data_IF_606550931796
#
_entry.id   IF_606550931796
#
_cell.length_a   1.000
_cell.length_b   1.000
_cell.length_c   1.000
_cell.angle_alpha   90.00
_cell.angle_beta   90.00
_cell.angle_gamma   90.00
#
_symmetry.space_group_name_H-M   'P 1'
#
loop_
_entity.id
_entity.type
_entity.pdbx_description
1 polymer ?
#
# COMPACT_ATOMS: atom_id res chain seq x y z
N UNK A 1 8.85 -16.80 -0.66
CA UNK A 1 7.64 -15.56 -0.90
C UNK A 1 8.27 -13.93 -1.27
N UNK A 2 7.31 -13.66 -2.28
CA UNK A 2 7.83 -11.99 -2.97
C UNK A 2 6.59 -11.44 -1.85
N UNK A 3 7.23 -10.69 -0.93
CA UNK A 3 6.07 -9.74 0.17
C UNK A 3 5.41 -8.79 -1.00
N UNK A 4 5.89 -7.96 -1.44
CA UNK A 4 5.53 -6.97 -2.71
C UNK A 4 4.73 -7.43 -3.30
N UNK A 5 4.89 -8.60 -4.63
CA UNK A 5 3.76 -8.96 -5.17
C UNK A 5 2.63 -9.79 -4.40
N UNK A 6 2.70 -10.58 -3.40
CA UNK A 6 1.85 -10.46 -2.33
C UNK A 6 0.72 -10.03 -1.89
N UNK A 7 1.35 -8.19 -1.66
CA UNK A 7 0.55 -6.87 -1.14
C UNK A 7 0.05 -6.81 -2.48
N UNK A 8 0.38 -6.94 -3.94
CA UNK A 8 0.27 -6.09 -5.21
C UNK A 8 -1.33 -7.22 -5.65
N UNK A 9 -1.34 -8.33 -5.47
CA UNK A 9 -2.52 -9.05 -5.78
C UNK A 9 -3.32 -9.53 -4.40
N UNK A 10 -2.86 -9.16 -3.43
CA UNK A 10 -3.69 -9.95 -2.35
C UNK A 10 -5.39 -9.38 -2.16
N UNK A 11 -6.15 -8.69 -2.76
CA UNK A 11 -7.26 -8.27 -3.15
C UNK A 11 -7.75 -9.33 -4.11
N UNK A 12 -6.72 -9.24 -5.41
CA UNK A 12 -7.37 -9.97 -6.60
C UNK A 12 -6.44 -10.21 -7.32
N UNK A 13 -6.46 -11.14 -7.55
CA UNK A 13 -5.40 -12.39 -8.52
C UNK A 13 -4.87 -11.98 -9.85
N UNK A 14 -5.89 -11.09 -10.22
CA UNK A 14 -6.22 -10.42 -11.71
C UNK A 14 -6.60 -9.08 -11.69
N UNK A 15 -5.54 -8.04 -11.68
CA UNK A 15 -5.82 -6.68 -11.22
C UNK A 15 -5.90 -5.39 -12.42
N UNK A 16 -7.02 -4.78 -12.71
CA UNK A 16 -7.19 -4.06 -14.18
C UNK A 16 -6.49 -2.93 -13.79
N UNK A 17 -6.03 -2.90 -15.33
CA UNK A 17 -4.89 -1.85 -15.44
C UNK A 17 -5.37 -0.22 -15.15
N UNK A 18 -4.59 0.59 -14.07
CA UNK A 18 -4.99 1.54 -13.77
C UNK A 18 -4.46 2.80 -14.55
N UNK A 19 -5.27 3.83 -15.24
CA UNK A 19 -4.48 4.99 -15.59
C UNK A 19 -4.22 6.30 -14.69
N UNK A 20 -3.46 5.93 -13.61
CA UNK A 20 -2.52 7.08 -12.90
C UNK A 20 -1.18 6.86 -12.97
N UNK A 21 -0.70 7.92 -12.38
CA UNK A 21 0.52 7.99 -12.20
C UNK A 21 1.40 7.05 -11.61
N UNK A 22 2.67 6.38 -11.66
CA UNK A 22 3.37 5.82 -10.90
C UNK A 22 3.02 3.79 -10.83
N UNK A 23 1.98 4.20 -11.73
CA UNK A 23 1.31 2.58 -11.90
C UNK A 23 2.27 1.55 -13.18
N UNK A 24 2.74 2.45 -13.80
CA UNK A 24 3.65 1.37 -14.81
C UNK A 24 4.96 1.33 -13.76
N UNK A 25 5.20 2.08 -13.46
CA UNK A 25 6.73 1.58 -12.87
C UNK A 25 6.36 0.63 -11.70
N UNK A 26 5.44 0.76 -10.82
CA UNK A 26 4.91 -0.29 -10.08
C UNK A 26 4.53 -1.50 -10.74
N UNK A 27 4.16 -1.93 -11.87
CA UNK A 27 4.18 -2.66 -12.86
C UNK A 27 5.76 -3.64 -13.30
N UNK A 28 6.46 -2.49 -13.75
CA UNK A 28 7.47 -2.97 -14.11
C UNK A 28 8.53 -3.24 -13.07
N UNK A 29 8.40 -2.80 -11.80
CA UNK A 29 8.76 -2.83 -10.20
C UNK A 29 8.19 -4.64 -10.48
N UNK A 30 7.19 -4.83 -10.28
CA UNK A 30 6.32 -6.31 -10.06
C UNK A 30 6.72 -7.55 -11.06
N UNK A 31 6.89 -7.13 -12.12
CA UNK A 31 7.19 -7.83 -12.90
C UNK A 31 8.82 -8.04 -13.13
N UNK A 32 10.09 -7.61 -12.41
CA UNK A 32 10.86 -7.48 -12.56
C UNK A 32 11.24 -8.48 -11.48
N UNK A 33 10.32 -8.67 -10.12
CA UNK A 33 10.33 -9.26 -8.74
C UNK A 33 9.75 -10.55 -8.99
N UNK A 34 8.21 -10.83 -9.93
CA UNK A 34 7.98 -12.30 -10.33
C UNK A 34 7.59 -11.92 -11.73
N UNK A 35 8.61 -13.08 -12.36
CA UNK A 35 8.54 -13.26 -13.67
C UNK A 35 7.51 -13.65 -14.75
N UNK A 36 6.46 -14.28 -13.62
CA UNK A 36 5.48 -14.93 -13.93
C UNK A 36 4.38 -14.18 -14.55
N UNK A 37 4.19 -13.15 -14.19
CA UNK A 37 3.68 -12.44 -14.10
C UNK A 37 3.15 -11.89 -16.08
N UNK A 38 1.64 -12.06 -16.04
CA UNK A 38 0.75 -11.93 -17.54
C UNK A 38 0.39 -10.37 -17.59
N UNK A 39 0.62 -9.53 -18.57
CA UNK A 39 0.23 -8.88 -18.88
C UNK A 39 -0.78 -8.79 -20.48
N UNK A 40 -1.69 -8.82 -19.88
CA UNK A 40 -2.79 -8.77 -21.47
C UNK A 40 -3.67 -7.88 -20.95
N UNK A 41 -4.59 -7.48 -21.77
CA UNK A 41 -5.91 -6.55 -21.93
C UNK A 41 -5.75 -5.80 -21.15
N UNK A 42 -4.85 -4.77 -20.57
CA UNK A 42 -5.23 -3.92 -19.63
C UNK A 42 -5.51 -5.06 -18.14
N UNK A 43 -5.09 -5.94 -18.13
CA UNK A 43 -5.08 -6.95 -16.97
C UNK A 43 -3.86 -7.22 -16.83
N UNK A 44 -3.28 -7.03 -15.22
CA UNK A 44 -2.26 -7.94 -14.97
C UNK A 44 -2.45 -8.91 -14.04
N UNK A 45 -2.12 -10.41 -14.28
CA UNK A 45 -2.56 -11.77 -13.78
C UNK A 45 -1.00 -11.78 -12.84
N UNK A 46 -1.36 -12.84 -11.84
CA UNK A 46 -0.30 -13.31 -10.78
C UNK A 46 -0.62 -14.68 -11.51
N UNK A 47 0.73 -15.50 -11.42
CA UNK A 47 0.89 -16.69 -11.34
C UNK A 47 0.08 -17.77 -10.43
N UNK A 48 -0.33 -18.72 -10.66
CA UNK A 48 -1.66 -19.77 -10.19
C UNK A 48 -0.41 -20.09 -8.53
N UNK A 49 0.68 -20.55 -9.03
CA UNK A 49 1.72 -20.54 -7.02
C UNK A 49 1.20 -19.27 -6.20
N UNK A 50 1.44 -18.21 -6.83
CA UNK A 50 0.86 -16.79 -6.01
C UNK A 50 -0.38 -16.77 -5.76
N UNK A 51 -1.12 -16.82 -6.95
CA UNK A 51 -2.46 -17.11 -6.41
C UNK A 51 -2.92 -17.77 -5.34
N UNK A 52 -2.47 -18.95 -5.52
CA UNK A 52 -3.00 -20.01 -4.38
C UNK A 52 -2.04 -20.10 -2.88
N UNK A 53 -0.80 -18.95 -3.02
CA UNK A 53 -0.05 -18.35 -1.79
C UNK A 53 -1.19 -17.38 -0.92
N UNK A 54 -1.75 -16.48 -1.84
CA UNK A 54 -2.45 -15.20 -1.43
C UNK A 54 -3.55 -16.10 -0.75
N UNK A 55 -3.84 -16.92 -1.33
CA UNK A 55 -5.26 -17.74 -1.01
C UNK A 55 -5.38 -18.69 0.48
N UNK A 56 -4.01 -19.23 0.55
CA UNK A 56 -4.03 -19.65 1.89
C UNK A 56 -3.18 -19.02 3.00
N UNK A 57 -3.10 -17.61 2.70
CA UNK A 57 -3.06 -16.25 3.53
C UNK A 57 -4.35 -15.65 3.91
N UNK A 58 -5.64 -15.82 3.36
CA UNK A 58 -6.45 -14.66 3.16
C UNK A 58 -7.24 -15.93 3.85
N UNK A 59 -6.89 -17.35 4.51
CA UNK A 59 -7.95 -18.12 5.30
C UNK A 59 -7.08 -18.08 6.93
N UNK A 60 -6.03 -17.28 6.91
CA UNK A 60 -5.43 -16.91 8.31
C UNK A 60 -4.25 -16.20 8.36
N UNK A 61 -5.18 -14.61 7.99
CA UNK A 61 -4.28 -14.08 7.97
C UNK A 61 -3.40 -13.06 8.70
N UNK A 62 -3.77 -13.56 10.68
CA UNK A 62 -3.08 -13.40 11.74
C UNK A 62 -2.01 -14.01 11.55
N UNK A 63 -1.58 -15.15 10.79
CA UNK A 63 -0.38 -15.61 10.69
C UNK A 63 1.09 -15.26 10.58
N UNK A 64 0.97 -14.05 9.55
CA UNK A 64 1.59 -13.07 8.99
C UNK A 64 2.28 -12.46 9.99
N UNK A 65 1.88 -12.44 11.24
CA UNK A 65 2.57 -11.45 11.98
C UNK A 65 3.48 -12.12 12.40
N UNK A 66 4.02 -13.88 12.90
CA UNK A 66 4.69 -14.32 12.93
C UNK A 66 5.81 -14.99 11.94
N UNK A 67 5.35 -14.80 10.65
CA UNK A 67 5.64 -15.24 9.78
C UNK A 67 6.58 -13.93 8.81
N UNK A 68 6.50 -12.82 8.57
CA UNK A 68 7.07 -11.42 8.34
C UNK A 68 7.81 -11.07 9.32
N UNK A 69 9.07 -10.32 8.61
CA UNK A 69 9.88 -9.55 9.47
C UNK A 69 9.66 -7.97 9.12
N UNK A 70 9.83 -6.86 9.29
CA UNK A 70 9.61 -5.14 8.99
C UNK A 70 9.79 -4.97 7.72
N UNK A 71 11.05 -5.59 7.00
CA UNK A 71 10.76 -5.11 5.61
C UNK A 71 10.04 -6.03 5.05
N UNK A 72 9.49 -6.99 5.14
CA UNK A 72 8.41 -8.23 4.69
C UNK A 72 7.19 -7.24 4.68
N UNK A 73 6.47 -6.67 5.94
CA UNK A 73 5.77 -5.94 6.13
C UNK A 73 5.68 -4.20 5.62
N UNK A 74 6.93 -3.65 5.33
CA UNK A 74 6.68 -2.52 4.64
C UNK A 74 6.61 -3.00 3.07
N UNK A 75 7.54 -4.17 1.94
CA UNK A 75 7.45 -3.97 1.18
C UNK A 75 5.51 -5.20 0.73
N UNK A 76 5.13 -5.42 1.82
CA UNK A 76 3.83 -6.16 1.77
C UNK A 76 2.61 -4.71 2.08
N UNK A 77 2.78 -3.61 2.38
CA UNK A 77 2.27 -3.08 2.41
C UNK A 77 2.53 -1.52 1.70
N UNK A 78 3.79 -1.49 0.95
CA UNK A 78 3.88 -1.12 -0.15
C UNK A 78 3.05 -1.46 -1.64
N UNK A 79 3.25 -3.10 -1.73
CA UNK A 79 2.48 -3.80 -3.04
C UNK A 79 1.16 -2.65 -3.02
N UNK A 80 0.53 -3.25 -1.70
CA UNK A 80 -0.88 -3.19 -1.25
C UNK A 80 -1.19 -1.64 -1.92
N UNK A 81 0.07 -0.64 -1.88
CA UNK A 81 -0.76 1.06 -1.61
C UNK A 81 -0.41 1.48 -3.16
N UNK A 82 0.29 0.62 -4.16
CA UNK A 82 0.60 0.77 -5.57
C UNK A 82 -0.35 0.29 -6.23
N UNK A 83 -1.35 -0.43 -5.60
CA UNK A 83 -2.01 -1.54 -6.45
C UNK A 83 -3.60 -1.16 -6.54
N UNK A 84 -3.86 -0.88 -5.05
CA UNK A 84 -4.89 -0.50 -4.13
C UNK A 84 -5.25 0.53 -3.22
N UNK A 85 -4.02 1.52 -3.26
CA UNK A 85 -4.29 2.72 -2.32
C UNK A 85 -4.45 4.31 -3.10
N UNK A 86 -4.77 5.32 -2.55
CA UNK A 86 -5.27 6.73 -3.00
C UNK A 86 -5.25 7.40 -1.96
N UNK A 87 -4.35 8.42 -2.26
CA UNK A 87 -4.10 9.40 -1.01
C UNK A 87 -5.38 10.46 -1.87
N UNK A 88 -6.34 10.42 -0.96
CA UNK A 88 -7.71 11.39 -1.24
C UNK A 88 -7.08 13.04 -0.65
N UNK A 89 -7.92 14.30 -1.62
CA UNK A 89 -8.16 15.56 -0.70
C UNK A 89 -9.73 15.13 -0.97
N UNK A 90 -10.15 15.49 0.34
CA UNK A 90 -11.69 15.37 0.35
C UNK A 90 -12.33 17.16 -0.33
N UNK A 91 -11.46 18.16 0.85
CA UNK A 91 -11.46 19.54 0.19
C UNK A 91 -10.29 20.13 -0.90
N UNK A 92 -10.48 19.92 -1.89
CA UNK A 92 -9.06 20.14 -2.79
C UNK A 92 -9.20 22.25 -2.59
N UNK A 93 -10.49 22.52 -2.90
CA UNK A 93 -10.60 24.33 -2.83
C UNK A 93 -9.62 24.80 -0.98
N UNK A 94 -9.64 24.28 -0.23
CA UNK A 94 -9.67 24.38 1.28
C UNK A 94 -8.09 24.35 1.34
N UNK A 95 -7.12 25.06 2.12
CA UNK A 95 -5.84 24.92 2.22
C UNK A 95 -5.49 24.55 3.84
N UNK A 96 -6.02 23.05 4.19
CA UNK A 96 -5.60 22.52 5.37
C UNK A 96 -5.07 20.92 5.16
N UNK A 97 -4.65 20.62 6.59
CA UNK A 97 -4.43 19.61 6.75
C UNK A 97 -5.56 18.14 6.27
N UNK A 98 -6.10 18.40 5.43
CA UNK A 98 -7.47 17.11 5.39
C UNK A 98 -6.60 15.96 4.31
N UNK A 99 -5.75 15.55 3.98
CA UNK A 99 -5.35 14.69 3.03
C UNK A 99 -5.78 13.05 3.68
N UNK A 100 -6.32 11.98 3.06
CA UNK A 100 -7.16 10.81 3.73
C UNK A 100 -6.17 9.52 2.70
N UNK A 101 -5.27 8.76 2.96
CA UNK A 101 -5.00 7.93 2.61
C UNK A 101 -5.86 6.67 2.94
N UNK A 102 -6.34 6.57 2.07
CA UNK A 102 -6.89 4.85 1.57
C UNK A 102 -6.72 3.43 1.30
N UNK A 103 -6.55 2.32 1.43
CA UNK A 103 -6.03 1.17 0.91
C UNK A 103 -7.07 0.21 0.72
N UNK A 104 -7.71 -0.26 -0.29
CA UNK A 104 -8.67 -1.94 -0.81
C UNK A 104 -7.90 -2.83 0.24
N UNK A 105 -8.81 -3.32 1.06
CA UNK A 105 -8.24 -4.67 1.71
C UNK A 105 -9.45 -5.77 1.00
N UNK A 106 -9.32 -7.17 1.51
CA UNK A 106 -10.16 -8.02 0.62
C UNK A 106 -10.98 -8.71 2.23
N UNK A 107 -10.35 -8.88 3.45
CA UNK A 107 -11.31 -8.95 4.70
C UNK A 107 -11.02 -8.36 5.58
N UNK A 108 -11.51 -8.25 6.63
CA UNK A 108 -11.99 -7.65 7.67
C UNK A 108 -10.69 -8.19 8.76
N UNK A 109 -10.01 -9.41 8.73
CA UNK A 109 -9.49 -9.67 9.36
C UNK A 109 -8.33 -9.60 8.87
N UNK A 110 -8.25 -9.60 7.82
CA UNK A 110 -7.00 -9.22 6.94
C UNK A 110 -6.46 -7.85 7.57
N UNK A 111 -7.28 -7.02 7.47
CA UNK A 111 -7.49 -5.31 8.08
C UNK A 111 -7.36 -5.36 9.48
N UNK A 112 -7.55 -6.11 10.18
CA UNK A 112 -7.38 -6.37 11.16
C UNK A 112 -6.16 -6.23 12.19
N UNK A 113 -5.17 -7.45 10.74
CA UNK A 113 -3.90 -7.69 10.51
C UNK A 113 -2.86 -6.57 10.49
N UNK A 114 -3.39 -6.01 9.49
CA UNK A 114 -2.85 -4.84 9.15
C UNK A 114 -2.81 -3.71 10.09
N UNK A 115 -3.93 -3.31 10.56
CA UNK A 115 -3.72 -2.46 12.01
C UNK A 115 -2.87 -2.58 12.99
N UNK A 116 -2.84 -3.69 13.04
CA UNK A 116 -1.68 -4.13 14.66
C UNK A 116 -0.50 -4.09 13.78
N UNK A 117 -0.24 -4.10 12.42
CA UNK A 117 1.37 -3.76 11.80
C UNK A 117 1.56 -2.34 11.60
N UNK A 118 0.91 -1.54 11.42
CA UNK A 118 0.91 -0.37 10.87
C UNK A 118 0.91 0.33 12.56
N UNK A 119 0.40 0.13 13.44
CA UNK A 119 0.26 0.25 14.95
C UNK A 119 1.80 0.39 15.42
N UNK A 120 2.44 -1.10 15.24
CA UNK A 120 3.87 -1.15 15.70
C UNK A 120 4.72 -0.26 14.49
N UNK A 121 4.16 -0.12 13.28
CA UNK A 121 5.05 1.02 12.92
C UNK A 121 4.61 2.25 13.47
N UNK A 122 3.95 2.60 14.00
CA UNK A 122 3.73 4.09 15.01
C UNK A 122 3.02 4.90 13.96
N UNK A 123 2.11 4.08 13.16
CA UNK A 123 0.92 5.03 12.03
C UNK A 123 -0.75 4.22 12.76
N UNK A 124 -1.37 5.57 13.15
CA UNK A 124 -2.46 5.23 13.55
C UNK A 124 -3.39 4.94 12.29
N UNK A 125 -4.46 4.15 12.00
CA UNK A 125 -5.44 3.69 10.95
C UNK A 125 -6.11 2.93 11.61
N UNK A 126 -7.50 2.29 10.69
CA UNK A 126 -8.75 2.42 11.11
C UNK A 126 -9.27 1.58 9.95
N UNK A 127 -10.01 0.65 10.17
CA UNK A 127 -10.89 -0.19 8.68
C UNK A 127 -11.97 -0.15 9.34
N UNK A 128 -12.56 -0.07 7.64
CA UNK A 128 -14.14 0.90 7.44
C UNK A 128 -14.98 0.06 6.36
N UNK A 129 -15.98 0.01 6.46
CA UNK A 129 -16.73 -0.67 5.08
C UNK A 129 -17.01 0.77 4.65
N UNK A 130 -16.66 0.80 3.08
CA UNK A 130 -17.96 1.68 2.30
C UNK A 130 -18.77 1.38 1.31
N UNK A 131 -19.48 2.76 0.96
CA UNK A 131 -20.96 2.47 0.06
C UNK A 131 -20.44 1.56 -1.00
N UNK A 132 -19.58 1.42 -1.14
CA UNK A 132 -19.64 0.81 -2.76
C UNK A 132 -19.44 -0.73 -2.39
N UNK A 133 -19.48 -1.11 -0.72
CA UNK A 133 -19.68 -2.73 -0.40
C UNK A 133 -18.04 -3.12 0.05
N UNK A 134 -16.93 -2.59 0.02
CA UNK A 134 -15.58 -3.33 -0.05
C UNK A 134 -15.21 -2.31 1.37
N UNK A 135 -14.47 -2.73 1.57
CA UNK A 135 -13.31 -2.60 3.02
C UNK A 135 -12.09 -2.04 2.68
N UNK A 136 -11.89 -0.89 3.61
CA UNK A 136 -10.75 -0.09 3.47
C UNK A 136 -9.59 0.20 5.00
N UNK A 137 -8.56 -0.18 4.69
CA UNK A 137 -7.58 0.36 5.39
C UNK A 137 -7.83 2.37 5.53
N UNK A 138 -7.91 2.85 6.48
CA UNK A 138 -8.06 4.39 6.13
C UNK A 138 -6.59 4.77 7.58
N UNK A 139 -5.70 6.19 7.21
CA UNK A 139 -5.15 6.75 7.47
C UNK A 139 -5.67 8.29 7.58
N UNK A 140 -5.95 9.11 8.39
CA UNK A 140 -6.57 10.28 8.32
C UNK A 140 -5.39 11.42 9.04
N UNK A 141 -4.41 10.88 10.19
CA UNK A 141 -3.72 11.65 11.06
C UNK A 141 -2.50 11.78 9.93
N UNK A 142 -2.25 13.39 10.10
CA UNK A 142 -1.21 13.36 8.85
C UNK A 142 0.25 13.22 9.50
N UNK A 143 0.57 12.99 10.59
CA UNK A 143 1.83 12.51 10.82
C UNK A 143 1.97 11.04 10.61
N UNK A 144 1.11 9.93 10.59
CA UNK A 144 1.36 8.97 10.57
C UNK A 144 0.90 8.82 8.81
N UNK A 145 0.25 9.16 8.24
CA UNK A 145 0.15 9.42 6.19
C UNK A 145 1.36 9.93 6.19
N UNK A 146 2.36 10.85 6.24
CA UNK A 146 3.47 11.40 6.17
C UNK A 146 4.37 9.88 6.43
N UNK A 147 4.72 9.58 7.78
CA UNK A 147 5.29 8.20 8.16
C UNK A 147 4.91 6.98 7.08
N UNK A 148 3.95 7.03 6.63
CA UNK A 148 3.65 5.39 5.99
C UNK A 148 3.78 5.98 4.41
N UNK A 149 3.51 6.81 3.79
CA UNK A 149 3.98 7.54 3.07
C UNK A 149 5.59 7.40 2.42
N UNK A 150 6.77 8.12 3.45
CA UNK A 150 7.81 8.27 3.52
C UNK A 150 8.38 6.55 3.90
N UNK A 151 7.97 5.81 4.14
CA UNK A 151 8.22 4.57 4.33
C UNK A 151 8.36 3.58 3.23
N UNK A 152 7.17 4.04 2.56
CA UNK A 152 6.92 2.81 1.81
C UNK A 152 7.36 3.65 0.13
N UNK A 153 7.43 4.84 -0.03
CA UNK A 153 7.65 5.63 -0.89
C UNK A 153 9.10 6.62 -0.31
N UNK A 154 9.66 5.86 -0.73
CA UNK A 154 11.30 6.94 -0.04
C UNK A 154 11.41 7.89 -1.05
N UNK A 155 10.89 7.70 -2.32
CA UNK A 155 10.51 9.03 -3.52
C UNK A 155 9.18 9.12 -3.83
N UNK A 156 8.39 9.59 -2.89
CA UNK A 156 7.43 9.82 -3.33
C UNK A 156 7.52 10.80 -4.48
N UNK A 157 7.03 10.51 -5.74
CA UNK A 157 7.20 11.26 -6.70
C UNK A 157 6.45 12.29 -6.32
N UNK A 158 6.52 14.02 -6.91
CA UNK A 158 6.31 14.94 -6.88
C UNK A 158 4.78 15.27 -7.88
N UNK A 159 4.41 14.40 -8.07
CA UNK A 159 3.67 14.69 -9.79
C UNK A 159 1.78 14.24 -8.99
N UNK A 160 1.53 13.69 -8.18
CA UNK A 160 0.55 14.23 -7.25
C UNK A 160 -0.49 15.49 -8.11
N UNK A 161 -1.46 15.64 -8.55
CA UNK A 161 -2.42 16.74 -8.58
C UNK A 161 -2.14 17.99 -8.15
N UNK A 162 -1.37 18.96 -8.84
CA UNK A 162 -0.86 20.00 -8.41
C UNK A 162 -1.22 20.88 -7.02
N UNK A 163 -2.63 20.55 -6.47
CA UNK A 163 -3.42 21.24 -5.18
C UNK A 163 -2.85 20.19 -4.29
N UNK A 164 -2.88 18.41 -4.62
CA UNK A 164 -2.88 17.61 -3.53
C UNK A 164 -0.62 17.81 -3.15
N UNK A 165 -0.04 18.26 -4.47
CA UNK A 165 1.37 18.76 -4.36
C UNK A 165 1.39 19.59 -3.62
N UNK A 166 0.78 21.29 -3.97
CA UNK A 166 1.00 22.11 -2.38
C UNK A 166 0.74 21.57 -1.61
N UNK A 167 -0.54 21.09 -0.94
CA UNK A 167 -0.73 20.74 0.17
C UNK A 167 -0.26 19.97 1.12
N UNK A 168 0.70 18.09 -0.13
CA UNK A 168 1.80 17.76 0.79
C UNK A 168 2.83 18.70 1.37
N UNK A 169 3.36 19.42 -0.21
CA UNK A 169 4.25 20.02 0.53
C UNK A 169 4.71 21.33 1.66
N UNK A 170 3.48 21.74 1.62
CA UNK A 170 3.14 22.89 2.93
C UNK A 170 2.74 22.32 4.24
N UNK A 171 1.51 20.57 4.33
CA UNK A 171 1.25 20.88 5.35
C UNK A 171 1.67 19.32 6.14
N UNK A 172 2.58 18.71 5.22
CA UNK A 172 3.06 16.92 5.59
C UNK A 172 4.16 16.65 5.24
N UNK A 173 4.76 17.43 4.47
CA UNK A 173 6.51 17.19 3.63
C UNK A 173 7.79 17.09 5.11
N UNK A 174 7.30 17.93 6.12
CA UNK A 174 8.22 17.80 6.94
C UNK A 174 7.70 16.84 8.53
N UNK A 175 6.38 16.56 8.76
CA UNK A 175 5.83 15.50 9.36
C UNK A 175 6.83 14.41 9.40
N UNK A 176 6.29 13.69 10.45
CA UNK A 176 6.27 11.76 10.28
C UNK A 176 7.66 11.46 9.78
N UNK A 177 8.64 11.06 10.66
CA UNK A 177 9.80 10.25 10.17
C UNK A 177 9.85 9.43 10.08
N UNK A 178 10.43 8.79 8.89
CA UNK A 178 9.93 7.53 8.01
C UNK A 178 10.80 6.48 9.11
N UNK A 179 10.22 5.30 8.37
CA UNK A 179 11.08 4.03 8.93
C UNK A 179 12.38 3.57 8.48
N UNK A 180 13.27 3.90 9.05
CA UNK A 180 14.27 3.40 8.57
C UNK A 180 14.45 2.08 9.23
N UNK A 181 14.65 0.98 7.69
CA UNK A 181 15.09 -0.36 8.01
C UNK A 181 16.75 -0.26 7.49
N UNK A 182 17.49 -0.66 8.12
CA UNK A 182 19.11 -0.67 7.93
C UNK A 182 18.95 -1.96 6.74
N UNK A 183 19.52 -2.14 6.02
CA UNK A 183 19.74 -3.71 4.69
C UNK A 183 21.17 -3.97 5.35
N UNK A 184 20.86 -4.76 6.02
CA UNK A 184 21.84 -5.67 6.14
C UNK A 184 22.97 -6.00 4.81
N UNK A 185 24.20 -5.11 4.78
CA UNK A 185 24.48 -5.47 3.35
C UNK A 185 25.30 -7.06 3.48
N UNK A 186 25.01 -7.91 2.56
CA UNK A 186 24.91 -9.25 2.24
C UNK A 186 26.39 -8.38 2.00
N UNK A 187 27.58 -9.08 2.57
CA UNK A 187 29.10 -9.42 2.25
C UNK A 187 29.19 -10.53 1.67
#
# INVERSE_FOLDING_TARGET
MNTYAVGAFMNECMVKWRSIEGFLDAVERLRSMEPGIVILNNSISAPGELCSEINRILQKPTRLLLLLNINDWIELLRGLYDFYGELLDPEPGLDMPNLVLSIRIPSKSFGLTLRIVIKLLGINGNVFPSNDGKLYLVIHDGVSIARFIKTIKTHLNPELNIALRNKWRKHYANLGEPIITIREQSY
#
